data_IF_680968060993
#
_entry.id   IF_680968060993
#
_cell.length_a   1.000
_cell.length_b   1.000
_cell.length_c   1.000
_cell.angle_alpha   90.00
_cell.angle_beta   90.00
_cell.angle_gamma   90.00
#
_symmetry.space_group_name_H-M   'P 1'
#
loop_
_entity.id
_entity.type
_entity.pdbx_description
1 polymer ?
#
# COMPACT_ATOMS: atom_id res chain seq x y z
N UNK A 1 65.06 -29.52 15.97
CA UNK A 1 64.46 -29.14 14.55
C UNK A 1 62.57 -29.98 14.87
N UNK A 2 62.23 -28.58 15.21
CA UNK A 2 60.74 -28.16 15.17
C UNK A 2 60.46 -27.60 14.12
N UNK A 3 59.70 -28.62 13.64
CA UNK A 3 58.63 -28.35 12.29
C UNK A 3 57.42 -27.33 12.99
N UNK A 4 57.38 -25.92 12.92
CA UNK A 4 56.01 -25.32 12.95
C UNK A 4 55.31 -25.97 11.73
N UNK A 5 54.10 -26.38 12.48
CA UNK A 5 53.04 -26.36 11.08
C UNK A 5 52.43 -25.40 11.35
N UNK A 6 52.76 -24.57 10.22
CA UNK A 6 51.42 -23.25 10.14
C UNK A 6 50.38 -23.74 9.71
N UNK A 7 49.38 -23.85 10.53
CA UNK A 7 48.13 -24.45 10.63
C UNK A 7 47.35 -22.82 9.37
N UNK A 8 47.15 -23.18 8.43
CA UNK A 8 46.30 -22.43 7.46
C UNK A 8 45.12 -21.83 8.63
N UNK A 9 44.65 -21.37 8.86
CA UNK A 9 43.36 -20.39 9.58
C UNK A 9 42.31 -19.89 7.91
N UNK A 10 41.87 -21.32 6.99
CA UNK A 10 41.21 -21.02 6.14
C UNK A 10 39.61 -20.15 7.06
N UNK A 11 39.63 -18.74 7.50
CA UNK A 11 38.33 -18.33 7.10
C UNK A 11 37.57 -17.86 6.97
N UNK A 12 36.42 -18.82 6.75
CA UNK A 12 34.92 -19.31 6.03
C UNK A 12 35.00 -17.81 6.21
N UNK A 13 34.81 -16.70 5.56
CA UNK A 13 33.61 -15.94 5.19
C UNK A 13 32.34 -16.11 4.95
N UNK A 14 31.74 -16.89 5.38
CA UNK A 14 30.54 -17.04 5.62
C UNK A 14 29.59 -15.72 4.94
N UNK A 15 29.58 -15.31 3.72
CA UNK A 15 28.62 -14.83 3.26
C UNK A 15 27.69 -14.90 3.61
N UNK A 16 26.92 -14.34 4.71
CA UNK A 16 25.16 -13.91 5.49
C UNK A 16 25.00 -13.38 3.87
N UNK A 17 24.61 -13.94 2.55
CA UNK A 17 24.04 -13.18 1.81
C UNK A 17 22.62 -12.62 2.73
N UNK A 18 22.85 -11.76 2.80
CA UNK A 18 21.52 -11.34 3.66
C UNK A 18 20.37 -11.34 2.44
N UNK A 19 19.47 -12.20 2.50
CA UNK A 19 18.43 -11.81 1.34
C UNK A 19 18.01 -10.57 1.54
N UNK A 20 18.14 -9.62 1.01
CA UNK A 20 17.64 -8.16 0.61
C UNK A 20 16.57 -8.35 0.28
N UNK A 21 15.38 -8.58 1.20
CA UNK A 21 13.92 -8.72 0.73
C UNK A 21 13.91 -7.28 -0.67
N UNK A 22 14.44 -8.20 -1.81
CA UNK A 22 13.72 -6.88 -2.74
C UNK A 22 12.97 -6.80 -2.68
N UNK A 23 12.30 -6.25 -1.99
CA UNK A 23 10.88 -5.20 -1.94
C UNK A 23 10.29 -4.91 -3.86
N UNK A 24 9.74 -5.73 -4.54
CA UNK A 24 9.58 -6.00 -5.86
C UNK A 24 9.47 -4.86 -6.19
N UNK A 25 10.32 -4.13 -6.97
CA UNK A 25 10.65 -2.57 -7.27
C UNK A 25 9.24 -2.62 -8.51
N UNK A 26 9.45 -4.03 -9.38
CA UNK A 26 8.68 -4.28 -10.32
C UNK A 26 7.17 -4.16 -9.47
N UNK A 27 6.67 -4.50 -8.51
CA UNK A 27 5.61 -4.45 -7.85
C UNK A 27 4.46 -2.99 -7.73
N UNK A 28 5.80 -2.00 -7.43
CA UNK A 28 5.25 -0.69 -7.27
C UNK A 28 5.28 0.20 -9.05
N UNK A 29 5.62 -0.70 -9.63
CA UNK A 29 5.63 0.21 -11.19
C UNK A 29 3.93 -0.26 -11.78
N UNK A 30 3.83 -1.74 -11.24
CA UNK A 30 2.82 -2.36 -11.90
C UNK A 30 1.58 -1.99 -10.70
N UNK A 31 1.35 -1.03 -10.16
CA UNK A 31 0.22 -0.36 -9.35
C UNK A 31 -0.96 0.36 -10.28
N UNK A 32 -1.90 0.12 -9.90
CA UNK A 32 -3.03 0.85 -11.05
C UNK A 32 -2.91 1.90 -11.23
N UNK A 33 -2.22 3.26 -9.76
CA UNK A 33 -2.49 4.07 -9.26
C UNK A 33 -1.31 4.97 -10.40
N UNK A 34 -0.11 3.85 -11.38
CA UNK A 34 0.93 4.52 -11.79
C UNK A 34 0.69 4.88 -13.06
N UNK A 35 -0.51 4.29 -13.76
CA UNK A 35 -1.44 4.36 -14.97
C UNK A 35 -2.76 5.05 -15.12
N UNK A 36 -2.59 5.89 -13.82
CA UNK A 36 -3.79 7.04 -13.27
C UNK A 36 -3.14 8.24 -13.93
N UNK A 37 -4.07 9.08 -14.56
CA UNK A 37 -3.93 10.06 -15.04
C UNK A 37 -4.49 11.11 -13.98
N UNK A 38 -3.98 12.35 -13.65
CA UNK A 38 -4.46 13.17 -12.51
C UNK A 38 -5.83 13.04 -12.32
N UNK A 39 -6.73 13.23 -13.11
CA UNK A 39 -8.16 13.57 -13.28
C UNK A 39 -8.52 12.29 -12.91
N UNK A 40 -8.27 10.70 -12.83
CA UNK A 40 -8.44 9.55 -12.24
C UNK A 40 -7.89 9.68 -10.60
N UNK A 41 -6.75 10.23 -10.42
CA UNK A 41 -5.79 10.35 -8.74
C UNK A 41 -7.11 11.40 -8.20
N UNK A 42 -7.37 12.40 -8.68
CA UNK A 42 -8.21 13.27 -7.84
C UNK A 42 -10.02 12.61 -8.00
N UNK A 43 -10.32 12.09 -8.76
CA UNK A 43 -11.86 11.40 -8.60
C UNK A 43 -11.41 10.30 -7.66
N UNK A 44 -10.39 9.45 -7.80
CA UNK A 44 -10.36 8.30 -6.32
C UNK A 44 -10.27 9.18 -5.18
N UNK A 45 -9.24 10.30 -5.01
CA UNK A 45 -9.58 11.17 -4.28
C UNK A 45 -10.58 10.97 -3.22
N UNK A 46 -11.50 11.55 -4.15
CA UNK A 46 -12.90 12.19 -3.64
C UNK A 46 -13.46 11.00 -3.07
N UNK A 47 -13.89 9.89 -4.17
CA UNK A 47 -14.47 8.69 -3.57
C UNK A 47 -14.19 8.36 -2.49
N UNK A 48 -12.53 8.06 -2.10
CA UNK A 48 -11.63 7.55 -0.91
C UNK A 48 -12.63 8.37 0.13
N UNK A 49 -12.56 9.75 0.29
CA UNK A 49 -12.78 10.35 0.94
C UNK A 49 -14.27 10.75 1.85
N UNK A 50 -15.42 10.09 0.29
CA UNK A 50 -16.48 10.15 0.57
C UNK A 50 -17.08 9.00 0.93
N UNK A 51 -16.37 7.59 0.84
CA UNK A 51 -16.46 6.42 1.29
C UNK A 51 -16.54 6.26 2.97
N UNK A 52 -15.40 6.77 3.29
CA UNK A 52 -14.78 7.26 4.24
C UNK A 52 -15.70 7.74 5.63
N UNK A 53 -16.43 8.83 4.93
CA UNK A 53 -17.15 9.82 5.90
C UNK A 53 -18.68 9.13 5.87
N UNK A 54 -19.37 8.62 4.91
CA UNK A 54 -20.45 8.33 4.88
C UNK A 54 -21.26 6.69 4.62
N UNK A 55 -20.13 6.23 4.46
CA UNK A 55 -20.33 5.16 4.08
C UNK A 55 -20.00 3.19 5.10
N UNK A 56 -20.76 2.68 5.35
CA UNK A 56 -20.77 1.98 6.62
C UNK A 56 -20.50 0.61 5.99
N UNK A 57 -19.46 0.20 7.23
CA UNK A 57 -18.77 -1.12 7.45
C UNK A 57 -19.32 -2.10 6.42
N UNK A 58 -18.40 -2.38 5.43
CA UNK A 58 -19.13 -3.62 4.91
C UNK A 58 -19.60 -3.28 3.59
N UNK A 59 -20.04 -2.18 2.87
CA UNK A 59 -20.75 -1.96 2.20
C UNK A 59 -20.07 -1.27 0.87
N UNK A 60 -19.87 -1.49 0.13
CA UNK A 60 -18.84 -1.38 -1.41
C UNK A 60 -19.74 -0.05 -2.23
N UNK A 61 -18.41 1.15 -2.27
CA UNK A 61 -18.35 2.52 -3.34
C UNK A 61 -17.96 1.89 -4.33
N UNK A 62 -18.53 2.05 -5.93
CA UNK A 62 -17.58 2.04 -6.74
C UNK A 62 -17.20 3.20 -7.68
N UNK A 63 -16.51 3.79 -7.77
CA UNK A 63 -15.98 5.01 -8.63
C UNK A 63 -15.63 4.56 -9.96
N UNK A 64 -15.48 5.42 -11.21
CA UNK A 64 -15.49 5.23 -12.77
C UNK A 64 -14.96 6.80 -13.22
N UNK A 65 -14.04 6.72 -14.16
CA UNK A 65 -13.79 7.59 -15.17
C UNK A 65 -14.00 7.04 -16.30
N UNK A 66 -15.04 7.25 -17.06
CA UNK A 66 -15.56 6.60 -18.23
C UNK A 66 -14.65 6.95 -19.63
N UNK A 67 -13.54 8.61 -19.34
CA UNK A 67 -13.02 8.97 -20.29
C UNK A 67 -11.71 7.52 -20.16
N UNK A 68 -10.82 7.11 -19.21
CA UNK A 68 -9.86 6.75 -19.18
C UNK A 68 -10.45 4.75 -18.83
N UNK A 69 -11.62 4.74 -18.72
CA UNK A 69 -11.73 3.65 -17.94
C UNK A 69 -11.35 3.12 -16.55
N UNK A 70 -10.20 3.77 -16.10
CA UNK A 70 -9.83 3.62 -14.27
C UNK A 70 -11.11 3.37 -13.79
N UNK A 71 -10.89 2.40 -12.82
CA UNK A 71 -12.18 2.27 -11.62
C UNK A 71 -11.34 1.42 -10.45
N UNK A 72 -12.23 1.44 -9.58
CA UNK A 72 -12.52 0.69 -8.61
C UNK A 72 -13.73 0.64 -7.66
N UNK A 73 -13.01 -0.03 -6.25
CA UNK A 73 -14.55 -0.44 -5.44
C UNK A 73 -13.95 -0.31 -4.23
N UNK A 74 -14.29 -0.12 -3.29
CA UNK A 74 -13.96 1.02 -1.98
C UNK A 74 -14.78 0.40 -0.62
N UNK A 75 -14.12 -0.52 0.45
CA UNK A 75 -15.29 -1.24 0.75
C UNK A 75 -14.80 -1.08 2.16
N UNK A 76 -15.12 -0.04 3.23
CA UNK A 76 -14.72 0.66 4.71
C UNK A 76 -14.79 -1.42 5.39
N UNK A 77 -13.57 -1.63 6.24
CA UNK A 77 -13.97 -2.95 6.96
C UNK A 77 -14.17 -2.78 8.37
N UNK A 78 -13.18 -1.77 9.00
CA UNK A 78 -12.83 -1.32 10.32
C UNK A 78 -13.08 -0.17 10.83
N UNK A 79 -13.72 0.05 11.90
CA UNK A 79 -13.20 1.79 12.12
C UNK A 79 -13.18 1.71 13.73
N UNK A 80 -12.01 2.72 13.95
CA UNK A 80 -11.50 2.41 15.42
C UNK A 80 -11.11 3.91 15.82
N UNK A 81 -10.67 4.32 16.84
CA UNK A 81 -10.24 5.65 17.45
C UNK A 81 -8.76 5.58 18.03
N UNK A 82 -7.87 5.90 17.45
CA UNK A 82 -6.28 5.96 17.84
C UNK A 82 -5.73 7.75 18.44
N UNK A 83 -5.64 7.73 19.38
CA UNK A 83 -5.08 8.95 20.43
C UNK A 83 -6.55 10.18 19.55
N UNK A 84 -7.44 9.44 19.96
CA UNK A 84 -8.87 11.13 19.81
C UNK A 84 -9.03 10.75 18.11
N UNK A 85 -8.21 10.68 17.37
CA UNK A 85 -8.30 10.65 16.18
C UNK A 85 -9.61 9.39 15.65
N UNK A 86 -10.36 9.56 14.40
CA UNK A 86 -10.97 8.80 13.81
C UNK A 86 -10.44 7.79 12.87
N UNK A 87 -10.17 6.71 12.77
CA UNK A 87 -9.31 5.65 11.93
C UNK A 87 -10.72 4.85 11.33
N UNK A 88 -10.06 4.40 10.40
CA UNK A 88 -10.84 3.39 9.42
C UNK A 88 -10.00 2.80 8.58
N UNK A 89 -10.63 1.32 8.49
CA UNK A 89 -9.31 0.47 7.59
C UNK A 89 -10.09 0.44 6.26
N UNK A 90 -10.00 0.69 4.83
CA UNK A 90 -10.57 0.43 3.62
C UNK A 90 -9.90 -0.50 2.95
N UNK A 91 -10.42 -0.90 2.29
CA UNK A 91 -10.33 -1.92 1.33
C UNK A 91 -10.36 -1.58 0.17
N UNK A 92 -9.00 -1.63 -0.86
CA UNK A 92 -9.31 -0.40 -1.58
C UNK A 92 -9.06 -1.73 -3.34
N UNK A 93 -9.69 -1.79 -4.29
CA UNK A 93 -9.16 -2.39 -5.19
C UNK A 93 -9.47 -1.42 -6.68
N UNK A 94 -8.75 -1.10 -6.65
CA UNK A 94 -8.31 -0.36 -8.37
C UNK A 94 -7.93 -1.17 -9.50
N UNK A 95 -8.47 -0.56 -10.85
CA UNK A 95 -8.41 -1.05 -12.19
C UNK A 95 -7.60 -0.13 -12.78
N UNK A 96 -6.44 -0.10 -13.61
CA UNK A 96 -6.01 1.26 -14.61
C UNK A 96 -5.27 0.75 -15.64
N UNK A 97 -6.06 0.44 -17.12
CA UNK A 97 -5.07 0.06 -17.73
C UNK A 97 -4.62 -1.33 -17.85
N UNK A 98 -5.48 -2.13 -17.66
CA UNK A 98 -5.55 -3.37 -17.57
C UNK A 98 -4.05 -4.11 -16.12
N UNK A 99 -4.27 -2.55 -15.38
CA UNK A 99 -2.99 -3.06 -14.05
C UNK A 99 -3.96 -3.07 -13.02
N UNK A 100 -4.15 -4.13 -11.63
CA UNK A 100 -5.49 -4.57 -10.83
C UNK A 100 -4.30 -4.66 -10.03
N UNK A 101 -4.65 -3.94 -8.39
CA UNK A 101 -4.79 -4.44 -7.40
C UNK A 101 -5.60 -4.45 -6.36
N UNK A 102 -5.51 -5.09 -5.34
CA UNK A 102 -6.63 -4.64 -3.75
C UNK A 102 -5.52 -5.08 -2.43
N UNK A 103 -5.60 -3.83 -1.89
CA UNK A 103 -5.01 -3.52 -0.87
C UNK A 103 -6.12 -3.15 0.70
N UNK A 104 -5.72 -3.23 1.80
CA UNK A 104 -5.97 -2.22 2.66
C UNK A 104 -5.30 -1.57 3.58
N UNK A 105 -5.71 -0.44 3.40
CA UNK A 105 -4.93 0.72 4.17
C UNK A 105 -5.76 0.86 5.32
N UNK A 106 -5.30 1.82 6.62
CA UNK A 106 -5.80 2.13 7.35
C UNK A 106 -5.20 3.92 7.29
N UNK A 107 -6.61 4.47 7.15
CA UNK A 107 -6.65 6.20 7.05
C UNK A 107 -7.60 6.86 8.85
N UNK A 108 -6.81 7.80 8.92
CA UNK A 108 -7.32 8.56 9.79
C UNK A 108 -7.22 10.04 10.22
N UNK A 109 -8.85 10.04 10.05
CA UNK A 109 -8.82 11.75 9.48
C UNK A 109 -8.07 13.09 10.60
N UNK A 110 -7.82 13.67 9.64
CA UNK A 110 -7.30 14.68 10.40
C UNK A 110 -7.98 15.90 11.07
N UNK A 111 -7.90 16.94 11.52
CA UNK A 111 -8.84 18.54 11.99
C UNK A 111 -8.78 18.88 11.14
N UNK A 112 -8.10 19.11 9.97
CA UNK A 112 -9.09 19.81 8.62
C UNK A 112 -10.14 18.61 7.77
N UNK A 113 -10.72 17.57 8.57
CA UNK A 113 -11.61 17.07 7.90
C UNK A 113 -10.64 15.91 6.66
N UNK A 114 -9.94 16.18 5.78
CA UNK A 114 -9.05 15.23 5.35
C UNK A 114 -8.47 13.95 6.23
N UNK A 115 -8.80 12.74 5.07
CA UNK A 115 -8.19 11.95 4.98
C UNK A 115 -6.61 11.38 4.76
N UNK A 116 -5.72 10.57 6.10
CA UNK A 116 -4.35 10.09 5.78
C UNK A 116 -3.68 9.01 6.09
N UNK A 117 -3.10 8.04 5.06
CA UNK A 117 -2.93 7.32 5.47
C UNK A 117 -2.01 6.91 6.35
N UNK A 118 -2.18 6.07 7.42
CA UNK A 118 -1.10 5.65 8.15
C UNK A 118 -0.19 4.62 7.98
N UNK A 119 1.17 5.46 8.55
CA UNK A 119 2.22 4.60 8.04
C UNK A 119 1.81 3.22 8.81
N UNK A 120 2.32 1.65 8.54
CA UNK A 120 2.28 0.74 9.34
C UNK A 120 3.64 0.35 9.55
#
# INVERSE_FOLDING_TARGET
>A
MQRQSVAAIIAIFTLLSGTALAVNVFSVRDLPVQHMTDEDKDMLRAAVYGTLDRTPEGNTVRWENPKTGAHGDLTPRASFDRGGQSCRDLEVANSARGHDNRVVLTLCKQPDGEWKVESQ
#
